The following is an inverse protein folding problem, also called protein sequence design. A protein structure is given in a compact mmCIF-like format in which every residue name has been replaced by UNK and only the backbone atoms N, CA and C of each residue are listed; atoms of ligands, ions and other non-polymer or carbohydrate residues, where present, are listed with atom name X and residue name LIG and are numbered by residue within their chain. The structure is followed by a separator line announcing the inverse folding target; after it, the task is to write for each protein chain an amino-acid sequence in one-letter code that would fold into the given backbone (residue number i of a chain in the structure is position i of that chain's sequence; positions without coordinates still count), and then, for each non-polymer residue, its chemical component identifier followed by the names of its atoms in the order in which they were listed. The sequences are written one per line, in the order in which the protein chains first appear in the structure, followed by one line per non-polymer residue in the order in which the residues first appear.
data_IF_353598409057
#
_entry.id   IF_353598409057
#
_cell.length_a   1.000
_cell.length_b   1.000
_cell.length_c   1.000
_cell.angle_alpha   90.00
_cell.angle_beta   90.00
_cell.angle_gamma   90.00
#
_symmetry.space_group_name_H-M   'P 1'
#
loop_
_entity.id
_entity.type
_entity.pdbx_description
1 polymer ?
#
# COMPACT_ATOMS: atom_id res chain seq x y z
N UNK A 1 15.38 6.97 -1.38
CA UNK A 1 14.11 5.66 -1.74
C UNK A 1 12.76 6.53 -1.17
N UNK A 2 12.82 6.34 0.11
CA UNK A 2 12.08 6.87 0.94
C UNK A 2 10.70 7.99 0.62
N UNK A 3 11.73 8.85 0.49
CA UNK A 3 10.71 10.42 -0.34
C UNK A 3 10.20 10.02 -1.07
N UNK A 4 10.90 9.38 -2.29
CA UNK A 4 10.10 9.39 -3.69
C UNK A 4 9.46 8.42 -4.00
N UNK A 5 9.73 6.87 -3.21
CA UNK A 5 8.84 5.84 -3.94
C UNK A 5 7.53 5.82 -2.31
N UNK A 6 7.86 6.39 -1.38
CA UNK A 6 6.65 6.23 -0.07
C UNK A 6 5.81 7.66 -0.06
N UNK A 7 6.45 8.98 0.12
CA UNK A 7 5.77 9.86 0.76
C UNK A 7 5.13 10.98 -0.81
N UNK A 8 6.25 11.20 -1.75
CA UNK A 8 5.75 12.12 -2.70
C UNK A 8 5.36 11.89 -3.86
N UNK A 9 6.55 11.88 -4.87
CA UNK A 9 6.17 11.73 -6.31
C UNK A 9 4.83 10.68 -6.68
N UNK A 10 5.29 9.48 -6.26
CA UNK A 10 4.10 8.25 -6.23
C UNK A 10 2.81 8.88 -6.10
N UNK A 11 2.42 9.23 -4.98
CA UNK A 11 1.24 10.01 -4.71
C UNK A 11 0.58 11.09 -5.04
N UNK A 12 1.65 11.72 -6.28
CA UNK A 12 0.92 12.70 -6.81
C UNK A 12 0.00 12.82 -7.76
N UNK A 13 -0.83 11.49 -8.36
CA UNK A 13 -1.74 10.87 -9.45
C UNK A 13 -2.19 10.44 -8.16
N UNK A 14 -2.59 9.97 -7.15
CA UNK A 14 -3.74 10.23 -6.39
C UNK A 14 -3.96 11.51 -6.13
N UNK A 15 -3.13 12.37 -5.92
CA UNK A 15 -3.46 13.61 -5.50
C UNK A 15 -4.30 14.13 -6.38
N UNK A 16 -3.54 14.29 -7.90
CA UNK A 16 -4.32 14.78 -8.59
C UNK A 16 -5.55 14.43 -8.92
N UNK A 17 -5.87 13.42 -8.94
CA UNK A 17 -7.24 12.52 -8.89
C UNK A 17 -8.38 13.26 -7.88
N UNK A 18 -8.00 13.16 -6.69
CA UNK A 18 -8.85 13.59 -5.43
C UNK A 18 -8.90 15.72 -5.43
N UNK A 19 -7.94 16.13 -6.38
CA UNK A 19 -8.13 17.39 -6.04
C UNK A 19 -9.28 17.95 -7.47
N UNK A 20 -9.11 16.88 -8.81
CA UNK A 20 -9.62 17.01 -10.02
C UNK A 20 -11.06 16.52 -9.43
N UNK A 21 -11.52 15.79 -8.52
CA UNK A 21 -12.64 15.21 -8.11
C UNK A 21 -14.31 15.82 -8.77
N UNK A 22 -14.12 17.05 -8.78
CA UNK A 22 -15.60 17.82 -9.66
C UNK A 22 -15.77 17.24 -11.12
N UNK A 23 -14.32 17.09 -11.27
CA UNK A 23 -14.61 16.90 -12.81
C UNK A 23 -14.35 14.93 -13.51
N UNK A 24 -13.96 14.07 -12.11
CA UNK A 24 -14.21 12.83 -12.07
C UNK A 24 -15.64 12.59 -12.55
N UNK A 25 -16.37 13.18 -11.30
CA UNK A 25 -17.99 13.15 -10.84
C UNK A 25 -18.91 13.28 -11.82
N UNK A 26 -18.69 13.84 -13.45
CA UNK A 26 -19.28 14.26 -14.22
C UNK A 26 -19.41 13.06 -15.09
N UNK A 27 -18.63 11.84 -15.12
CA UNK A 27 -18.60 10.50 -16.10
C UNK A 27 -18.30 9.32 -15.03
N UNK A 28 -19.51 8.85 -14.81
CA UNK A 28 -19.48 7.41 -14.30
C UNK A 28 -18.42 6.32 -15.07
N UNK A 29 -18.20 6.44 -16.22
CA UNK A 29 -17.26 5.69 -17.05
C UNK A 29 -15.87 6.28 -16.30
N UNK A 30 -15.57 7.25 -16.51
CA UNK A 30 -14.27 7.78 -15.64
C UNK A 30 -13.65 7.16 -14.21
N UNK A 31 -14.94 7.04 -13.31
CA UNK A 31 -14.78 6.28 -12.39
C UNK A 31 -14.96 5.02 -12.43
N UNK A 32 -15.63 4.62 -13.16
CA UNK A 32 -15.10 2.87 -13.17
C UNK A 32 -13.69 2.68 -13.66
N UNK A 33 -13.45 3.08 -14.69
CA UNK A 33 -11.94 2.98 -15.20
C UNK A 33 -10.62 3.17 -14.18
N UNK A 34 -10.88 4.51 -13.46
CA UNK A 34 -10.06 4.24 -12.15
C UNK A 34 -10.52 3.20 -10.92
N UNK A 35 -11.61 3.09 -10.99
CA UNK A 35 -12.00 1.79 -10.09
C UNK A 35 -10.91 0.59 -10.27
N UNK A 36 -11.42 0.02 -11.38
CA UNK A 36 -10.82 -1.62 -12.12
C UNK A 36 -9.14 -1.45 -12.33
N UNK A 37 -8.80 -0.34 -12.73
CA UNK A 37 -7.39 -0.11 -13.04
C UNK A 37 -6.28 -0.60 -11.44
N UNK A 38 -7.32 0.52 -10.98
CA UNK A 38 -6.93 0.32 -9.26
C UNK A 38 -6.66 -1.06 -8.57
N UNK A 39 -7.87 -1.73 -9.19
CA UNK A 39 -8.33 -3.02 -8.26
C UNK A 39 -7.25 -4.12 -8.72
N UNK A 40 -6.90 -4.07 -10.16
CA UNK A 40 -6.04 -4.56 -11.05
C UNK A 40 -4.81 -4.40 -10.20
N UNK A 41 -4.15 -2.98 -10.01
CA UNK A 41 -3.15 -2.58 -9.64
C UNK A 41 -3.15 -3.18 -8.06
N UNK A 42 -3.90 -2.94 -7.31
CA UNK A 42 -3.61 -4.08 -5.80
C UNK A 42 -3.41 -5.10 -5.51
N UNK A 43 -4.02 -5.93 -6.44
CA UNK A 43 -3.72 -7.64 -6.39
C UNK A 43 -2.14 -7.96 -6.90
N UNK A 44 -2.39 -7.32 -8.50
CA UNK A 44 -1.19 -7.90 -9.54
C UNK A 44 0.17 -7.53 -8.66
N UNK A 45 -0.07 -6.40 -7.80
CA UNK A 45 1.30 -5.49 -7.53
C UNK A 45 1.67 -6.18 -6.49
N UNK A 46 0.48 -6.68 -5.80
CA UNK A 46 0.75 -7.68 -4.30
C UNK A 46 1.14 -8.79 -4.81
N UNK A 47 0.74 -9.79 -5.40
CA UNK A 47 1.42 -10.95 -6.23
C UNK A 47 2.90 -10.68 -6.23
N UNK A 48 3.57 -9.92 -7.32
CA UNK A 48 4.32 -9.54 -7.44
C UNK A 48 5.56 -9.05 -6.32
N UNK A 49 4.72 -8.64 -5.42
CA UNK A 49 5.87 -8.65 -4.37
C UNK A 49 5.68 -10.00 -3.28
N UNK A 50 5.33 -10.97 -3.56
CA UNK A 50 4.90 -12.04 -2.89
C UNK A 50 6.40 -13.12 -3.69
N UNK A 51 6.38 -13.49 -4.68
CA UNK A 51 7.97 -13.61 -5.32
C UNK A 51 8.90 -12.75 -5.75
N UNK A 52 8.97 -11.54 -5.23
CA UNK A 52 10.16 -10.91 -5.03
C UNK A 52 11.33 -11.10 -3.73
N UNK A 53 12.47 -11.12 -3.97
CA UNK A 53 13.52 -11.56 -3.19
C UNK A 53 14.28 -10.53 -2.63
N UNK A 54 14.22 -9.29 -3.18
CA UNK A 54 14.53 -8.47 -3.02
C UNK A 54 14.10 -7.40 -1.88
N UNK A 55 14.81 -7.18 -0.72
CA UNK A 55 13.99 -6.24 0.35
C UNK A 55 13.19 -4.81 -0.24
N UNK A 56 14.23 -4.18 -0.83
CA UNK A 56 13.13 -2.56 -1.38
C UNK A 56 12.21 -3.02 -2.36
N UNK A 57 12.56 -4.09 -3.54
CA UNK A 57 11.53 -4.57 -4.47
C UNK A 57 10.47 -4.75 -3.49
N UNK A 58 10.01 -5.48 -2.64
CA UNK A 58 9.68 -5.98 -2.22
C UNK A 58 8.71 -4.80 -1.13
N UNK A 59 9.11 -3.77 -0.89
CA UNK A 59 8.21 -2.52 -0.21
C UNK A 59 7.95 -2.00 -1.37
N UNK A 60 8.59 -1.96 -2.23
CA UNK A 60 8.04 -0.84 -3.73
C UNK A 60 6.95 -1.83 -4.08
N UNK A 61 6.85 -2.98 -4.61
CA UNK A 61 5.76 -3.32 -4.96
C UNK A 61 4.81 -3.20 -3.89
N UNK A 62 5.12 -3.62 -2.91
CA UNK A 62 4.11 -3.25 -1.93
C UNK A 62 3.48 -1.89 -1.73
N UNK A 63 4.36 -1.17 -2.15
CA UNK A 63 3.83 0.73 -2.14
C UNK A 63 2.91 0.58 -2.94
N UNK A 64 2.91 0.48 -4.53
CA UNK A 64 2.19 0.08 -5.75
C UNK A 64 0.68 -0.48 -5.04
N UNK A 65 0.80 -1.78 -4.50
CA UNK A 65 -0.51 -2.10 -4.58
C UNK A 65 -1.05 -1.39 -3.56
N UNK A 66 -0.43 -0.22 -2.47
CA UNK A 66 -1.27 0.25 -1.59
C UNK A 66 -1.68 1.40 -2.37
N UNK A 67 -1.06 2.13 -3.74
CA UNK A 67 -1.42 2.88 -4.21
C UNK A 67 -2.88 2.47 -5.63
N UNK A 68 -3.19 1.26 -5.37
CA UNK A 68 -3.79 0.89 -5.91
C UNK A 68 -5.31 0.94 -5.11
N UNK A 69 -5.38 0.31 -3.68
CA UNK A 69 -6.23 0.43 -3.21
C UNK A 69 -6.66 2.30 -2.89
N UNK A 70 -5.70 3.15 -3.12
CA UNK A 70 -5.88 4.76 -2.87
C UNK A 70 -6.86 4.92 -4.31
N UNK A 71 -6.23 4.35 -5.31
CA UNK A 71 -6.87 4.48 -6.81
C UNK A 71 -8.76 3.94 -6.63
N UNK A 72 -8.78 2.58 -5.78
CA UNK A 72 -9.93 2.01 -5.85
C UNK A 72 -11.04 2.66 -5.07
N UNK A 73 -10.74 3.96 -3.91
CA UNK A 73 -11.17 4.38 -3.28
C UNK A 73 -11.71 5.96 -3.99
N UNK A 74 -10.30 6.35 -5.01
CA UNK A 74 -11.31 7.42 -5.69
C UNK A 74 -11.73 6.97 -7.01
N UNK A 75 -12.14 5.67 -7.57
CA UNK A 75 -12.75 5.55 -8.24
C UNK A 75 -14.27 5.20 -7.48
N UNK A 76 -14.10 5.04 -6.15
CA UNK A 76 -15.21 4.82 -5.92
C UNK A 76 -16.25 6.07 -4.77
N UNK A 77 -15.38 7.46 -5.55
CA UNK A 77 -15.96 8.38 -5.05
C UNK A 77 -15.45 9.05 -3.58
N UNK A 78 -14.62 8.01 -3.06
CA UNK A 78 -14.75 8.06 -1.49
C UNK A 78 -13.09 8.71 -1.53
N UNK A 79 -13.11 9.77 -2.11
CA UNK A 79 -11.96 11.02 -1.74
C UNK A 79 -11.29 11.16 -0.48
N UNK A 80 -12.23 11.40 0.43
CA UNK A 80 -11.49 11.24 1.40
C UNK A 80 -10.74 9.92 2.54
N UNK A 81 -11.51 8.78 2.12
CA UNK A 81 -11.02 7.71 2.74
C UNK A 81 -9.55 7.45 2.13
N UNK A 82 -9.22 7.75 0.36
CA UNK A 82 -8.32 7.66 -0.36
C UNK A 82 -7.15 8.56 0.37
N UNK A 83 -7.26 9.63 0.43
CA UNK A 83 -6.18 11.20 1.19
C UNK A 83 -5.97 10.23 2.95
N UNK A 84 -7.00 10.04 3.14
CA UNK A 84 -6.37 9.68 4.75
C UNK A 84 -5.60 8.47 4.62
N UNK A 85 -5.42 7.39 3.66
CA UNK A 85 -4.79 5.95 3.45
C UNK A 85 -3.73 6.20 2.80
N UNK A 86 -3.30 7.72 1.85
CA UNK A 86 -2.33 8.11 1.23
C UNK A 86 -1.55 8.99 2.60
N UNK A 87 -2.13 9.52 3.76
CA UNK A 87 -1.38 9.91 4.56
C UNK A 87 -0.93 9.04 5.81
N UNK A 88 -1.17 8.15 5.94
CA UNK A 88 -1.50 6.99 6.67
C UNK A 88 -0.05 6.46 6.53
N UNK A 89 -0.09 5.64 5.09
CA UNK A 89 0.45 4.91 4.36
C UNK A 89 1.78 5.95 4.07
N UNK A 90 2.70 7.46 3.61
CA UNK A 90 3.05 7.63 4.18
C UNK A 90 4.06 7.90 5.06
N UNK A 91 3.63 7.73 6.19
CA UNK A 91 4.29 7.44 7.33
C UNK A 91 4.65 5.95 7.56
N UNK A 92 4.15 5.00 7.23
CA UNK A 92 4.47 3.24 7.94
C UNK A 92 5.57 3.47 6.64
N UNK A 93 5.06 3.36 5.50
CA UNK A 93 6.32 2.93 3.91
C UNK A 93 7.15 3.71 4.25
N UNK A 94 7.84 5.02 4.68
CA UNK A 94 9.06 5.74 5.15
C UNK A 94 9.60 5.01 6.01
N UNK A 95 8.98 4.60 7.34
CA UNK A 95 9.39 4.15 8.00
C UNK A 95 10.20 2.38 7.57
N UNK A 96 8.96 2.13 6.97
CA UNK A 96 9.89 0.97 6.75
C UNK A 96 11.04 0.57 5.18
N UNK A 97 11.27 1.54 4.37
CA UNK A 97 12.16 1.81 3.93
C UNK A 97 13.59 2.69 4.43
N UNK A 98 13.23 3.12 5.62
CA UNK A 98 14.11 3.30 6.15
C UNK A 98 14.92 2.28 6.80
N UNK A 99 14.41 1.69 7.45
CA UNK A 99 14.43 0.07 7.95
C UNK A 99 15.27 -0.99 7.40
N UNK A 100 14.94 -1.11 6.14
CA UNK A 100 15.34 -2.01 4.87
C UNK A 100 16.60 -1.33 4.65
N UNK A 101 16.73 0.23 4.75
CA UNK A 101 18.06 1.32 4.15
C UNK A 101 18.99 0.63 5.26
N UNK A 102 18.79 0.51 6.67
CA UNK A 102 19.46 0.49 7.42
C UNK A 102 19.94 -1.11 7.64
N UNK A 103 19.22 -2.08 7.37
CA UNK A 103 19.65 -3.43 7.28
C UNK A 103 20.68 -3.68 6.01
N UNK A 104 20.31 -2.89 5.10
CA UNK A 104 21.16 -2.92 3.72
C UNK A 104 22.52 -2.83 4.01
N UNK A 105 22.64 -1.29 4.80
CA UNK A 105 23.53 -0.92 4.84
C UNK A 105 24.42 -1.98 6.25
N UNK A 106 23.89 -2.40 7.28
CA UNK A 106 24.76 -3.36 7.78
C UNK A 106 25.23 -4.50 7.09
N UNK A 107 24.20 -4.77 6.35
CA UNK A 107 24.40 -6.16 5.51
C UNK A 107 25.61 -5.97 4.62
N UNK A 108 26.61 -5.04 4.40
CA UNK A 108 27.41 -4.72 3.03
C UNK A 108 26.67 -4.57 2.15
N UNK A 109 25.43 -3.54 2.15
CA UNK A 109 24.99 -4.12 0.76
C UNK A 109 24.09 -4.89 0.21
N UNK A 110 23.86 -6.21 0.62
CA UNK A 110 23.46 -7.04 0.15
C UNK A 110 21.84 -6.34 0.45
N UNK A 111 20.91 -7.26 -0.32
CA UNK A 111 19.82 -6.78 -0.60
C UNK A 111 18.64 -8.34 -0.46
N UNK A 112 19.54 -8.78 -1.12
CA UNK A 112 18.77 -10.39 -0.96
C UNK A 112 17.85 -10.86 0.18
N UNK A 113 16.75 -10.76 1.15
CA UNK A 113 16.31 -11.19 1.66
C UNK A 113 16.74 -12.96 2.51
N UNK A 114 17.10 -13.52 1.63
CA UNK A 114 17.44 -15.24 1.61
C UNK A 114 19.13 -15.20 2.09
N UNK A 115 19.78 -14.48 1.97
CA UNK A 115 21.19 -14.28 2.99
C UNK A 115 20.51 -13.42 4.13
N UNK A 116 20.05 -13.07 4.53
CA UNK A 116 19.45 -12.26 5.67
C UNK A 116 19.20 -13.21 6.73
N UNK A 117 19.37 -13.18 7.97
CA UNK A 117 18.41 -13.52 9.49
C UNK A 117 18.96 -13.42 10.52
N UNK A 118 18.57 -13.73 11.44
CA UNK A 118 19.07 -13.29 13.28
C UNK A 118 19.77 -11.86 13.44
N UNK A 119 18.68 -10.33 12.89
CA UNK A 119 19.28 -9.27 12.89
C UNK A 119 18.53 -8.96 14.02
N UNK A 120 17.38 -9.31 14.71
CA UNK A 120 16.98 -8.37 16.06
C UNK A 120 17.96 -8.81 16.94
N UNK A 121 18.83 -9.72 17.13
CA UNK A 121 19.97 -9.21 18.20
C UNK A 121 20.83 -7.89 17.86
N UNK A 122 21.37 -7.73 16.74
CA UNK A 122 22.00 -6.79 16.10
C UNK A 122 21.62 -5.55 16.19
N UNK A 123 20.11 -5.43 15.56
CA UNK A 123 19.77 -4.24 15.58
C UNK A 123 18.26 -4.21 15.94
N UNK A 124 17.91 -4.36 17.62
CA UNK A 124 16.72 -4.12 17.88
C UNK A 124 16.27 -3.17 17.46
N UNK A 125 16.48 -1.71 17.76
CA UNK A 125 15.47 -0.99 17.01
C UNK A 125 14.67 -0.82 15.81
N UNK A 126 15.58 -1.10 14.85
CA UNK A 126 15.30 -1.07 13.50
C UNK A 126 14.47 -2.34 13.60
N UNK A 127 14.42 -3.80 14.18
CA UNK A 127 13.36 -5.13 14.38
C UNK A 127 12.13 -4.19 15.05
N UNK A 128 12.43 -3.65 16.02
CA UNK A 128 11.17 -3.02 16.58
C UNK A 128 10.47 -2.27 15.61
N UNK A 129 10.62 -1.03 14.92
CA UNK A 129 10.53 -0.16 13.76
C UNK A 129 10.06 -0.57 13.20
N UNK A 130 10.69 -2.12 12.54
CA UNK A 130 9.75 -2.26 11.09
C UNK A 130 8.77 -3.87 11.54
N UNK A 131 8.41 -3.99 12.80
CA UNK A 131 7.64 -5.05 13.05
C UNK A 131 6.05 -3.79 13.46
N UNK A 132 6.61 -2.02 13.99
CA UNK A 132 5.50 -1.76 13.88
C UNK A 132 4.97 -0.79 12.27
N UNK A 133 5.91 -0.68 11.73
CA UNK A 133 5.47 -0.68 10.21
C UNK A 133 4.59 -1.83 9.50
N UNK A 134 5.37 -2.78 9.68
CA UNK A 134 4.44 -4.50 9.24
C UNK A 134 3.11 -4.15 9.92
N UNK A 135 2.96 -3.92 10.89
CA UNK A 135 1.54 -4.29 11.75
C UNK A 135 0.57 -2.89 11.28
N UNK A 136 1.05 -2.13 11.01
CA UNK A 136 0.33 -0.69 10.55
C UNK A 136 -0.19 -1.23 8.78
N UNK A 137 1.42 -1.63 7.86
CA UNK A 137 0.63 -2.21 6.85
C UNK A 137 -0.84 -3.12 6.21
N UNK A 138 -0.39 -4.08 7.35
CA UNK A 138 -1.16 -5.20 7.07
C UNK A 138 -2.38 -4.89 7.47
N UNK A 139 -2.61 -3.81 8.76
CA UNK A 139 -3.72 -3.30 8.47
C UNK A 139 -4.19 -4.06 10.14
N UNK A 140 -3.11 -4.11 11.41
CA UNK A 140 -3.42 -5.25 12.24
C UNK A 140 -4.28 -3.72 13.47
N UNK A 141 -5.30 -4.06 14.26
CA UNK A 141 -6.21 -3.49 14.99
C UNK A 141 -4.90 -2.74 15.96
N UNK A 142 -4.32 -1.92 16.99
CA UNK A 142 -5.33 -0.75 16.95
C UNK A 142 -4.52 0.57 15.83
N UNK A 143 -3.71 -0.18 14.81
CA UNK A 143 -2.79 0.86 14.11
C UNK A 143 -4.16 1.72 13.07
N UNK A 144 -2.96 2.34 12.46
CA UNK A 144 -3.65 3.53 11.53
C UNK A 144 -4.11 3.01 10.19
N UNK A 145 -2.97 1.97 9.58
CA UNK A 145 -3.38 1.20 8.66
C UNK A 145 -5.17 0.31 8.70
N UNK A 146 -5.16 -0.11 9.48
CA UNK A 146 -6.31 -0.86 10.07
C UNK A 146 -7.93 0.20 9.65
N UNK A 147 -7.73 1.18 10.29
CA UNK A 147 -8.91 2.28 9.80
C UNK A 147 -8.90 2.75 8.55
N UNK A 148 -8.03 3.04 7.73
CA UNK A 148 -7.72 3.56 6.88
C UNK A 148 -8.33 2.74 5.39
N UNK A 149 -7.59 1.23 5.82
CA UNK A 149 -8.27 0.16 4.73
C UNK A 149 -9.45 -0.47 4.62
N UNK A 150 -9.91 -0.18 6.21
CA UNK A 150 -11.51 -0.35 6.30
C UNK A 150 -12.27 0.55 5.64
N UNK A 151 -12.18 1.47 6.02
CA UNK A 151 -12.38 2.94 5.15
C UNK A 151 -13.13 3.00 3.89
N UNK A 152 -11.75 2.29 3.34
CA UNK A 152 -11.56 1.99 1.75
C UNK A 152 -12.76 0.63 1.43
N UNK A 153 -12.62 -0.13 2.06
CA UNK A 153 -13.22 -1.56 1.79
C UNK A 153 -15.02 -1.36 1.93
N UNK A 154 -15.16 -0.39 2.99
CA UNK A 154 -16.31 0.20 3.58
C UNK A 154 -17.26 0.75 1.80
N UNK A 155 -16.33 2.29 1.21
CA UNK A 155 -16.75 2.33 0.58
C UNK A 155 -17.20 1.86 -0.92
N UNK A 156 -16.31 0.61 -1.01
CA UNK A 156 -16.21 -0.04 -2.53
C UNK A 156 -17.19 -0.65 -2.18
N UNK A 157 -18.07 -1.05 -1.15
CA UNK A 157 -18.72 -2.12 -0.87
C UNK A 157 -20.14 -1.40 -1.13
N UNK A 158 -20.44 -0.06 -0.98
CA UNK A 158 -21.26 0.35 -1.17
C UNK A 158 -21.53 1.16 -2.60
N UNK A 159 -20.10 1.07 -3.35
CA UNK A 159 -20.19 1.49 -4.87
C UNK A 159 -21.18 0.49 -5.77
N UNK A 160 -22.14 1.78 -6.49
CA UNK A 160 -22.76 0.75 -7.44
C UNK A 160 -22.44 0.66 -9.00
N UNK A 161 -20.95 1.66 -9.03
CA UNK A 161 -20.59 1.79 -10.23
C UNK A 161 -20.26 0.29 -10.60
N UNK A 162 -19.75 0.41 -12.46
CA UNK A 162 -19.61 -0.90 -12.92
C UNK A 162 -18.34 -1.56 -12.60
N UNK A 163 -18.13 -2.54 -12.12
CA UNK A 163 -16.77 -3.17 -11.37
C UNK A 163 -16.87 -2.98 -10.03
N UNK A 164 -17.40 -2.41 -9.36
CA UNK A 164 -17.56 -2.18 -8.14
C UNK A 164 -17.26 -3.60 -7.63
N UNK A 165 -18.16 -4.84 -7.92
CA UNK A 165 -17.92 -6.37 -7.42
C UNK A 165 -16.08 -6.61 -7.53
N UNK A 166 -15.97 -6.61 -8.38
CA UNK A 166 -14.59 -6.82 -8.87
C UNK A 166 -13.72 -6.05 -7.81
N UNK A 167 -13.82 -4.71 -7.88
CA UNK A 167 -12.53 -4.02 -6.75
C UNK A 167 -13.08 -4.14 -5.52
N UNK A 168 -14.04 -4.82 -4.82
CA UNK A 168 -14.25 -5.22 -3.64
C UNK A 168 -13.86 -6.50 -3.31
N UNK A 169 -13.87 -7.67 -4.05
CA UNK A 169 -13.05 -8.59 -4.26
C UNK A 169 -11.20 -8.42 -4.27
N UNK A 170 -11.16 -7.51 -5.18
CA UNK A 170 -9.67 -7.20 -5.38
C UNK A 170 -9.26 -6.69 -4.10
N UNK A 171 -9.78 -6.04 -3.37
CA UNK A 171 -9.20 -4.92 -1.76
C UNK A 171 -9.02 -6.27 -1.14
N UNK A 172 -10.22 -6.84 -0.88
CA UNK A 172 -10.67 -8.33 0.92
C UNK A 172 -8.96 -9.23 0.00
N UNK A 173 -9.49 -9.31 -0.90
CA UNK A 173 -8.23 -10.46 -1.40
C UNK A 173 -6.62 -10.10 -1.26
N UNK A 174 -6.62 -8.32 -1.53
CA UNK A 174 -5.18 -7.87 -1.26
C UNK A 174 -4.85 -7.90 0.31
N UNK A 175 -5.87 -7.58 1.01
CA UNK A 175 -5.45 -7.83 2.85
C UNK A 175 -4.60 -8.87 2.83
N UNK A 176 -5.21 -9.79 2.59
CA UNK A 176 -4.61 -11.38 2.48
C UNK A 176 -3.52 -11.41 2.09
N UNK A 177 -2.99 -11.15 0.86
CA UNK A 177 -1.69 -10.77 -0.15
C UNK A 177 -0.85 -9.74 0.89
N UNK A 178 -1.43 -8.56 1.21
CA UNK A 178 -0.63 -8.14 2.43
C UNK A 178 0.29 -8.76 3.19
N UNK A 179 -0.79 -8.82 4.31
CA UNK A 179 -0.09 -9.51 4.71
C UNK A 179 0.86 -11.21 4.83
N UNK A 180 0.47 -11.71 3.76
CA UNK A 180 1.43 -13.14 3.30
C UNK A 180 2.98 -12.20 2.94
N UNK A 181 3.37 -11.37 1.81
CA UNK A 181 4.12 -10.60 1.62
C UNK A 181 4.75 -9.72 2.64
N UNK A 182 3.95 -9.49 3.48
CA UNK A 182 4.93 -8.64 4.90
C UNK A 182 5.29 -9.16 6.10
N UNK A 183 4.68 -10.54 6.00
CA UNK A 183 5.43 -11.83 7.47
C UNK A 183 6.16 -12.51 6.71
N UNK A 184 6.90 -12.39 5.34
CA UNK A 184 7.54 -13.29 4.92
C UNK A 184 9.00 -13.19 5.13
#
# INVERSE_FOLDING_TARGET
SALIHAATMVTAGIFMVARMSPLYELSETALSVVLVIGAITALFMGFLGIVQNDIKRVIAYSTLSQLGYMTVALGASAYAAGIFHLMTHAFFKALLFLGAGSVIIAMHHEQDMRKMGGLKKYMPFTFITAWVGTLALTGFPPFAGFFSKDAIIEAVHHSQLPGAGFAYFAVLAGVFVTALYSFR
#
